data_IF_943109796138
#
_entry.id   IF_943109796138
#
_cell.length_a   1.000
_cell.length_b   1.000
_cell.length_c   1.000
_cell.angle_alpha   90.00
_cell.angle_beta   90.00
_cell.angle_gamma   90.00
#
_symmetry.space_group_name_H-M   'P 1'
#
loop_
_entity.id
_entity.type
_entity.pdbx_description
1 polymer ?
#
# COMPACT_ATOMS: atom_id res chain seq x y z
N UNK A 1 1.86 -13.05 -66.85
CA UNK A 1 2.63 -11.40 -67.05
C UNK A 1 0.67 -10.83 -66.51
N UNK A 2 0.62 -10.85 -64.90
CA UNK A 2 1.17 -10.46 -63.76
C UNK A 2 0.20 -10.60 -62.61
N UNK A 3 1.02 -11.75 -61.86
CA UNK A 3 0.29 -11.83 -60.79
C UNK A 3 0.48 -10.89 -59.61
N UNK A 4 -1.05 -9.82 -59.29
CA UNK A 4 -0.88 -9.15 -58.39
C UNK A 4 -1.97 -9.60 -57.03
N UNK A 5 -1.09 -10.51 -56.11
CA UNK A 5 -1.76 -11.34 -55.38
C UNK A 5 -2.03 -10.20 -54.16
N UNK A 6 -3.81 -10.02 -53.88
CA UNK A 6 -4.17 -9.28 -52.60
C UNK A 6 -3.94 -9.71 -51.76
N UNK A 7 -2.67 -9.66 -51.15
CA UNK A 7 -2.45 -9.71 -49.74
C UNK A 7 -3.50 -9.28 -48.86
N UNK A 8 -4.57 -10.03 -48.60
CA UNK A 8 -5.32 -9.33 -46.98
C UNK A 8 -4.35 -9.33 -46.46
N UNK A 9 -3.94 -8.31 -45.60
CA UNK A 9 -3.10 -7.58 -44.63
C UNK A 9 -3.13 -8.08 -43.13
N UNK A 10 -2.53 -9.21 -43.05
CA UNK A 10 -2.10 -10.06 -42.06
C UNK A 10 -1.82 -8.92 -41.11
N UNK A 11 -2.27 -8.25 -40.35
CA UNK A 11 -2.50 -7.53 -39.28
C UNK A 11 -1.34 -7.59 -38.47
N UNK A 12 -0.53 -6.63 -38.41
CA UNK A 12 0.68 -6.42 -37.65
C UNK A 12 0.42 -6.77 -36.19
N UNK A 13 0.55 -7.21 -35.78
CA UNK A 13 0.48 -8.06 -34.11
C UNK A 13 1.37 -8.52 -33.42
N UNK A 14 1.99 -7.20 -33.10
CA UNK A 14 3.06 -7.38 -31.77
C UNK A 14 2.85 -8.35 -30.69
N UNK A 15 2.76 -10.06 -30.96
CA UNK A 15 2.25 -10.72 -30.25
C UNK A 15 3.33 -10.34 -28.60
N UNK A 16 4.39 -9.70 -28.60
CA UNK A 16 5.43 -9.90 -28.03
C UNK A 16 4.84 -8.47 -27.16
N UNK A 17 4.43 -7.27 -27.25
CA UNK A 17 4.19 -6.00 -27.26
C UNK A 17 2.81 -6.53 -26.16
N UNK A 18 1.93 -7.10 -26.83
CA UNK A 18 0.85 -7.76 -26.13
C UNK A 18 1.07 -8.57 -25.09
N UNK A 19 1.58 -9.61 -24.80
CA UNK A 19 2.13 -10.03 -23.73
C UNK A 19 2.78 -8.81 -22.70
N UNK A 20 3.57 -8.36 -23.12
CA UNK A 20 4.16 -6.98 -22.17
C UNK A 20 2.81 -6.34 -21.61
N UNK A 21 2.26 -6.21 -22.26
CA UNK A 21 0.92 -5.50 -21.91
C UNK A 21 0.01 -5.40 -20.81
N UNK A 22 -0.33 -7.35 -21.03
CA UNK A 22 -1.12 -7.84 -20.15
C UNK A 22 -0.23 -8.43 -19.13
N UNK A 23 1.01 -8.39 -18.58
CA UNK A 23 2.14 -8.54 -17.92
C UNK A 23 1.81 -6.84 -16.83
N UNK A 24 2.05 -5.84 -17.29
CA UNK A 24 1.50 -4.64 -16.90
C UNK A 24 0.29 -4.40 -16.20
N UNK A 25 -0.84 -5.06 -16.93
CA UNK A 25 -1.63 -4.93 -16.60
C UNK A 25 -2.00 -5.79 -14.88
N UNK A 26 -1.68 -6.94 -14.66
CA UNK A 26 -1.36 -8.07 -13.80
C UNK A 26 -0.32 -6.95 -12.70
N UNK A 27 0.54 -6.87 -13.20
CA UNK A 27 1.41 -6.20 -11.90
C UNK A 27 0.90 -5.11 -11.17
N UNK A 28 -0.23 -4.41 -12.36
CA UNK A 28 -0.71 -3.06 -11.68
C UNK A 28 -1.95 -3.65 -10.18
N UNK A 29 -2.69 -4.43 -11.05
CA UNK A 29 -3.50 -5.22 -9.97
C UNK A 29 -3.00 -5.83 -8.28
N UNK A 30 -1.65 -6.38 -8.82
CA UNK A 30 -0.78 -6.95 -7.70
C UNK A 30 -0.55 -5.69 -6.71
N UNK A 31 -0.17 -4.35 -7.36
CA UNK A 31 0.44 -3.36 -6.40
C UNK A 31 -0.73 -2.68 -6.00
N UNK A 32 -2.18 -2.41 -6.19
CA UNK A 32 -3.33 -1.88 -6.22
C UNK A 32 -3.15 -2.93 -4.88
N UNK A 33 -3.32 -4.24 -4.91
CA UNK A 33 -3.69 -5.27 -3.66
C UNK A 33 -3.18 -4.76 -2.63
N UNK A 34 -1.61 -5.05 -2.87
CA UNK A 34 -0.61 -4.42 -1.95
C UNK A 34 -0.80 -3.16 -1.36
N UNK A 35 -1.41 -1.37 -1.72
CA UNK A 35 -1.37 -0.57 -1.70
C UNK A 35 -2.92 -1.20 -0.55
N UNK A 36 -4.04 -1.54 -0.68
CA UNK A 36 -4.95 -1.83 -0.26
C UNK A 36 -4.78 -2.18 1.23
N UNK A 37 -4.02 -3.37 1.47
CA UNK A 37 -3.66 -3.99 2.18
C UNK A 37 -2.71 -3.27 3.55
N UNK A 38 -1.77 -2.76 2.73
CA UNK A 38 -0.67 -1.45 3.46
C UNK A 38 -2.15 -0.48 3.99
N UNK A 39 -2.68 0.22 3.11
CA UNK A 39 -3.90 1.43 4.08
C UNK A 39 -4.54 0.25 5.02
N UNK A 40 -4.86 -0.80 5.23
CA UNK A 40 -5.68 -1.21 6.05
C UNK A 40 -4.58 -1.66 7.09
N UNK A 41 -3.55 -1.84 6.99
CA UNK A 41 -2.63 -2.46 8.19
C UNK A 41 -2.16 -0.91 8.88
N UNK A 42 -2.33 0.47 7.79
CA UNK A 42 -2.04 1.56 8.92
C UNK A 42 -3.38 1.81 9.81
N UNK A 43 -4.23 1.97 9.08
CA UNK A 43 -5.75 1.92 10.06
C UNK A 43 -5.38 1.27 11.24
N UNK A 44 -5.36 -0.04 10.73
CA UNK A 44 -5.36 -0.81 12.36
C UNK A 44 -4.18 -0.80 13.31
N UNK A 45 -2.92 -0.65 13.15
CA UNK A 45 -1.80 -0.05 13.55
C UNK A 45 -2.76 1.58 14.18
N UNK A 46 -2.46 2.50 13.38
CA UNK A 46 -3.57 3.87 14.37
C UNK A 46 -4.00 3.61 15.45
N UNK A 47 -5.45 2.97 15.36
CA UNK A 47 -6.25 2.39 16.63
C UNK A 47 -5.48 1.21 17.99
N UNK A 48 -4.68 0.57 17.41
CA UNK A 48 -4.12 0.02 17.86
C UNK A 48 -3.22 0.96 19.15
N UNK A 49 -2.26 1.97 18.57
CA UNK A 49 -1.69 3.02 19.19
C UNK A 49 -2.25 4.07 19.53
N UNK A 50 -3.51 4.19 19.52
CA UNK A 50 -4.81 5.10 20.31
C UNK A 50 -5.07 4.38 21.41
N UNK A 51 -4.89 2.71 21.33
CA UNK A 51 -5.34 2.35 22.40
C UNK A 51 -4.47 2.17 23.40
N UNK A 52 -3.33 1.62 22.98
CA UNK A 52 -1.98 1.77 23.82
C UNK A 52 -1.78 2.84 24.38
N UNK A 53 -1.88 4.22 24.22
CA UNK A 53 -1.96 5.36 24.67
C UNK A 53 -3.16 5.60 25.62
N UNK A 54 -4.34 5.01 25.95
CA UNK A 54 -5.45 5.01 26.74
C UNK A 54 -5.09 4.34 27.75
N UNK A 55 -4.74 3.26 27.31
CA UNK A 55 -4.04 1.76 28.56
C UNK A 55 -3.10 2.68 29.14
N UNK A 56 -2.19 2.90 28.38
CA UNK A 56 -0.80 3.54 29.52
C UNK A 56 -1.34 4.47 30.71
N UNK A 57 -2.14 5.42 30.29
CA UNK A 57 -2.42 6.31 31.08
C UNK A 57 -3.25 6.06 32.03
N UNK A 58 -4.37 4.89 31.79
CA UNK A 58 -5.38 3.99 32.88
C UNK A 58 -4.18 3.68 34.06
N UNK A 59 -3.01 2.61 33.69
CA UNK A 59 -2.33 1.94 34.10
C UNK A 59 -1.50 2.75 35.05
N UNK A 60 -0.82 4.43 34.68
CA UNK A 60 -0.48 5.23 35.18
C UNK A 60 -1.49 5.62 35.98
N UNK A 61 -2.48 5.63 35.72
CA UNK A 61 -3.38 6.18 37.26
C UNK A 61 -3.85 5.31 38.39
N UNK A 62 -3.57 3.87 38.26
CA UNK A 62 -3.70 2.64 39.17
C UNK A 62 -2.81 2.35 39.70
N UNK A 63 -1.28 2.96 39.42
CA UNK A 63 -0.03 3.03 39.98
C UNK A 63 0.04 3.88 40.87
N UNK A 64 -0.44 5.02 40.54
CA UNK A 64 -0.80 6.33 41.60
C UNK A 64 -1.44 6.24 43.11
N UNK A 65 -2.85 5.07 42.41
CA UNK A 65 -4.05 4.82 43.59
C UNK A 65 -3.82 3.55 43.99
N UNK A 66 -3.08 2.60 43.25
CA UNK A 66 -2.85 1.06 44.29
C UNK A 66 -1.14 1.13 44.50
N UNK A 67 -1.32 1.71 45.69
CA UNK A 67 0.28 1.39 46.24
C UNK A 67 0.90 0.01 46.52
N UNK A 68 -0.04 -0.88 46.90
CA UNK A 68 0.20 -2.35 46.76
C UNK A 68 0.06 -2.60 45.59
N UNK A 69 -0.23 -2.16 44.49
CA UNK A 69 0.36 -3.00 43.13
C UNK A 69 1.29 -1.69 42.00
N UNK A 70 1.73 -0.57 42.55
CA UNK A 70 2.21 0.25 41.94
C UNK A 70 3.78 0.40 41.06
N UNK A 71 4.37 -0.73 41.54
CA UNK A 71 5.55 -1.20 40.88
C UNK A 71 4.90 -1.89 39.51
N UNK A 72 3.90 -2.82 39.77
CA UNK A 72 3.38 -3.92 38.42
C UNK A 72 2.71 -2.42 37.24
N UNK A 73 1.70 -1.77 37.57
CA UNK A 73 1.05 -0.74 36.95
C UNK A 73 2.01 -0.21 36.13
N UNK A 74 3.08 0.54 37.27
CA UNK A 74 4.10 1.77 36.59
C UNK A 74 5.18 0.90 35.28
N UNK A 75 5.60 -0.31 35.55
CA UNK A 75 5.98 -0.80 33.98
C UNK A 75 4.69 -1.24 32.89
N UNK A 76 3.88 -1.65 32.98
CA UNK A 76 2.95 -1.73 32.16
C UNK A 76 2.83 -0.28 31.76
N UNK A 77 2.21 0.63 32.40
CA UNK A 77 2.06 2.15 31.96
C UNK A 77 3.26 2.36 30.79
N UNK A 78 4.44 2.33 31.25
CA UNK A 78 5.80 2.55 30.41
C UNK A 78 6.10 1.69 29.30
N UNK A 79 5.32 0.59 29.45
CA UNK A 79 5.51 -0.59 28.34
C UNK A 79 4.60 0.15 27.25
N UNK A 80 3.34 0.64 27.89
CA UNK A 80 2.75 0.94 26.51
C UNK A 80 3.08 2.62 26.42
N UNK A 81 3.42 3.32 26.55
CA UNK A 81 3.94 4.36 25.94
C UNK A 81 5.44 4.44 25.08
N UNK A 82 6.11 3.73 25.39
CA UNK A 82 7.09 3.10 24.70
C UNK A 82 6.73 2.14 23.14
N UNK A 83 5.48 1.55 23.43
CA UNK A 83 5.01 0.78 21.84
C UNK A 83 4.27 1.92 21.65
N UNK A 84 3.42 2.90 21.88
CA UNK A 84 3.01 4.05 21.75
C UNK A 84 4.28 4.69 20.41
N UNK A 85 4.79 5.24 21.17
CA UNK A 85 6.10 5.93 20.19
C UNK A 85 6.87 5.08 19.34
N UNK A 86 6.78 4.15 19.23
CA UNK A 86 7.79 3.02 18.47
C UNK A 86 6.49 3.00 17.34
N UNK A 87 4.89 3.04 17.57
CA UNK A 87 4.08 2.46 16.58
C UNK A 87 4.05 3.76 15.93
N UNK A 88 3.96 4.98 16.26
CA UNK A 88 4.05 6.18 15.75
C UNK A 88 5.56 6.26 14.76
N UNK A 89 6.44 6.06 15.23
CA UNK A 89 7.50 6.31 14.35
C UNK A 89 7.11 5.32 13.05
N UNK A 90 6.54 3.75 13.38
CA UNK A 90 6.40 3.02 12.42
C UNK A 90 5.14 3.35 11.52
N UNK A 91 3.79 4.31 11.57
CA UNK A 91 2.87 4.22 11.86
C UNK A 91 3.81 5.76 10.42
N UNK A 92 4.41 6.36 10.82
CA UNK A 92 5.14 7.52 9.91
C UNK A 92 6.27 6.62 8.37
N UNK A 93 6.33 5.58 8.92
CA UNK A 93 6.91 4.40 7.27
C UNK A 93 6.15 3.85 6.31
N UNK A 94 4.90 3.71 7.16
CA UNK A 94 3.75 3.17 6.37
C UNK A 94 2.97 3.70 5.92
N UNK A 95 2.85 5.32 6.25
CA UNK A 95 1.95 6.28 5.25
C UNK A 95 3.22 6.82 4.18
N UNK A 96 4.35 6.54 4.22
CA UNK A 96 5.36 7.11 3.41
C UNK A 96 5.55 6.08 1.95
N UNK A 97 5.47 4.96 2.83
CA UNK A 97 5.40 3.87 1.45
C UNK A 97 4.20 3.26 1.02
N UNK A 98 3.16 4.10 1.48
CA UNK A 98 1.55 4.02 0.93
C UNK A 98 1.43 5.24 0.16
N UNK A 99 1.79 6.01 0.42
CA UNK A 99 2.22 7.48 -0.34
C UNK A 99 3.39 7.31 -1.74
N UNK A 100 3.54 6.65 -1.70
CA UNK A 100 5.17 6.07 -2.61
C UNK A 100 4.22 5.19 -3.65
N UNK A 101 4.15 4.22 -2.95
CA UNK A 101 3.11 2.78 -3.65
C UNK A 101 1.70 3.60 -4.72
N UNK A 102 1.32 4.50 -4.10
CA UNK A 102 -0.11 5.33 -4.74
C UNK A 102 0.46 6.13 -6.22
N UNK A 103 1.50 6.63 -5.68
CA UNK A 103 2.15 7.64 -6.91
C UNK A 103 2.90 6.85 -7.71
N UNK A 104 3.15 5.31 -7.21
CA UNK A 104 3.43 4.64 -8.66
C UNK A 104 2.59 4.11 -9.41
N UNK A 105 1.65 3.45 -8.78
CA UNK A 105 0.18 2.79 -9.62
C UNK A 105 -0.69 3.67 -9.89
N UNK A 106 -1.14 5.00 -9.33
CA UNK A 106 -1.84 6.20 -9.38
C UNK A 106 -1.85 7.11 -10.73
N UNK A 107 -0.27 6.86 -10.45
CA UNK A 107 0.41 8.09 -11.19
C UNK A 107 1.33 7.58 -12.89
N UNK A 108 2.21 6.96 -12.49
CA UNK A 108 3.44 6.29 -13.16
C UNK A 108 2.95 5.71 -14.35
N UNK A 109 1.88 4.36 -13.60
CA UNK A 109 1.70 2.99 -14.28
C UNK A 109 -0.03 3.49 -14.96
N UNK A 110 -0.63 4.61 -14.97
CA UNK A 110 -1.75 4.93 -15.15
C UNK A 110 -0.99 5.67 -16.22
N UNK A 111 -0.14 6.14 -16.68
CA UNK A 111 0.69 7.29 -17.68
C UNK A 111 0.77 6.44 -19.00
N UNK A 112 1.47 5.41 -18.55
CA UNK A 112 1.44 4.07 -19.77
C UNK A 112 0.60 3.46 -19.96
N UNK A 113 -0.65 3.48 -19.11
CA UNK A 113 -1.57 2.77 -19.41
C UNK A 113 -2.28 3.27 -20.26
N UNK A 114 -2.30 5.23 -19.97
CA UNK A 114 -3.21 5.93 -21.23
C UNK A 114 -2.29 5.84 -22.47
N UNK A 115 -1.01 5.69 -22.82
CA UNK A 115 -0.37 5.50 -23.91
C UNK A 115 -0.51 4.76 -24.64
N UNK A 116 -0.55 3.31 -23.91
CA UNK A 116 -1.50 1.80 -24.96
C UNK A 116 -2.55 1.92 -24.82
N UNK A 117 -3.29 2.63 -24.61
CA UNK A 117 -4.82 2.84 -24.90
C UNK A 117 -4.74 3.62 -26.14
N UNK A 118 -4.13 4.81 -26.64
CA UNK A 118 -3.67 5.72 -27.92
C UNK A 118 -3.57 4.76 -28.77
N UNK A 119 -2.37 3.76 -28.11
CA UNK A 119 -1.61 2.78 -29.49
C UNK A 119 -2.87 1.39 -29.87
N UNK A 120 -3.21 1.52 -28.75
CA UNK A 120 -4.69 0.17 -29.15
C UNK A 120 -5.81 1.13 -30.32
N UNK A 121 -5.97 2.05 -30.16
CA UNK A 121 -6.74 2.82 -30.57
C UNK A 121 -6.91 2.89 -31.74
N UNK A 122 -5.31 3.46 -32.37
CA UNK A 122 -4.82 3.58 -33.62
C UNK A 122 -4.76 2.59 -34.57
N UNK A 123 -5.23 1.44 -33.37
CA UNK A 123 -4.52 0.16 -34.88
C UNK A 123 -5.71 -0.29 -35.34
#
# INVERSE_FOLDING_TARGET
MIAERFGRGSRTVDLELEAQIEVLRDTKRKYETVLRLARALTNHLYSMVQTQHALGDTFTDLSLKSPELRDEFGYNAETQKLLCKNGETLLGAINFFVSSINTLVNKTMEDTLMTIKMYEAAR
#
